data_IF_503165489683
#
_entry.id   IF_503165489683
#
_cell.length_a   1.000
_cell.length_b   1.000
_cell.length_c   1.000
_cell.angle_alpha   90.00
_cell.angle_beta   90.00
_cell.angle_gamma   90.00
#
_symmetry.space_group_name_H-M   'P 1'
#
loop_
_entity.id
_entity.type
_entity.pdbx_description
1 polymer ?
#
# COMPACT_ATOMS: atom_id res chain seq x y z
N UNK A 1 -25.91 1.21 54.86
CA UNK A 1 -25.01 0.98 53.39
C UNK A 1 -24.07 1.57 52.65
N UNK A 2 -23.12 1.92 53.49
CA UNK A 2 -21.19 2.04 53.35
C UNK A 2 -20.84 3.37 52.44
N UNK A 3 -20.29 4.42 53.15
CA UNK A 3 -19.57 5.42 52.32
C UNK A 3 -18.25 5.40 51.67
N UNK A 4 -18.00 4.07 50.74
CA UNK A 4 -16.48 3.76 50.66
C UNK A 4 -16.97 3.39 48.94
N UNK A 5 -18.55 3.07 48.59
CA UNK A 5 -18.32 3.31 47.19
C UNK A 5 -18.74 4.77 46.20
N UNK A 6 -18.15 5.46 46.70
CA UNK A 6 -19.22 6.43 46.04
C UNK A 6 -16.89 7.75 45.96
N UNK A 7 -16.21 7.29 45.92
CA UNK A 7 -14.83 7.82 46.49
C UNK A 7 -13.49 7.48 45.51
N UNK A 8 -14.14 6.10 44.74
CA UNK A 8 -13.19 6.20 43.85
C UNK A 8 -13.43 6.10 42.29
N UNK A 9 -13.77 7.49 42.32
CA UNK A 9 -13.97 8.64 40.83
C UNK A 9 -12.63 9.10 40.90
N UNK A 10 -11.57 8.29 41.16
CA UNK A 10 -10.18 9.14 40.57
C UNK A 10 -9.14 8.20 40.51
N UNK A 11 -8.21 8.14 39.61
CA UNK A 11 -6.66 7.17 39.48
C UNK A 11 -6.79 6.08 39.12
N UNK A 12 -6.59 5.81 37.47
CA UNK A 12 -5.47 5.26 36.46
C UNK A 12 -5.62 4.05 35.84
N UNK A 13 -6.14 3.64 35.13
CA UNK A 13 -5.71 2.42 34.11
C UNK A 13 -5.85 2.37 32.61
N UNK A 14 -5.31 3.39 32.23
CA UNK A 14 -3.58 3.39 31.57
C UNK A 14 -4.13 2.07 30.27
N UNK A 15 -3.77 2.20 29.14
CA UNK A 15 -3.91 2.02 27.66
C UNK A 15 -4.36 0.51 27.00
N UNK A 16 -4.24 0.88 25.88
CA UNK A 16 -4.86 -0.73 24.78
C UNK A 16 -6.12 -0.58 25.55
N UNK A 17 -7.40 -0.60 24.54
CA UNK A 17 -7.73 -1.75 23.36
C UNK A 17 -8.60 -1.21 22.18
N UNK A 18 -9.23 -0.63 21.69
CA UNK A 18 -9.55 -1.25 20.04
C UNK A 18 -9.90 -0.35 19.59
N UNK A 19 -9.13 0.67 18.49
CA UNK A 19 -10.02 0.67 17.39
C UNK A 19 -10.16 -0.40 16.22
N UNK A 20 -11.36 -1.03 16.84
CA UNK A 20 -11.72 -1.53 16.01
C UNK A 20 -12.20 -0.69 14.40
N UNK A 21 -11.15 -0.16 13.84
CA UNK A 21 -10.97 0.23 12.18
C UNK A 21 -12.23 -0.91 12.04
N UNK A 22 -12.87 -0.71 11.20
CA UNK A 22 -13.60 -2.11 10.29
C UNK A 22 -12.73 -2.35 9.28
N UNK A 23 -12.03 -3.51 9.13
CA UNK A 23 -11.61 -4.30 8.31
C UNK A 23 -12.27 -4.39 7.13
N UNK A 24 -12.07 -3.26 6.34
CA UNK A 24 -12.82 -3.00 4.95
C UNK A 24 -13.19 -4.66 3.98
N UNK A 25 -14.16 -4.52 3.59
CA UNK A 25 -14.62 -5.95 3.09
C UNK A 25 -13.46 -6.14 1.96
N UNK A 26 -13.01 -7.87 2.62
CA UNK A 26 -12.98 -8.83 1.49
C UNK A 26 -12.17 -8.60 0.57
N UNK A 27 -11.49 -9.13 0.20
CA UNK A 27 -10.30 -9.27 -0.97
C UNK A 27 -11.27 -9.17 -2.66
N UNK A 28 -11.19 -8.26 -3.19
CA UNK A 28 -11.18 -8.54 -4.75
C UNK A 28 -10.01 -8.68 -5.37
N UNK A 29 -9.99 -10.24 -5.45
CA UNK A 29 -9.23 -11.03 -6.71
C UNK A 29 -7.54 -11.22 -6.23
N UNK A 30 -7.27 -13.14 -6.06
CA UNK A 30 -6.89 -13.25 -4.84
C UNK A 30 -5.45 -12.68 -5.29
N UNK A 31 -4.92 -11.88 -4.54
CA UNK A 31 -3.50 -11.22 -4.02
C UNK A 31 -3.64 -10.90 -2.89
N UNK A 32 -2.52 -11.57 -1.51
CA UNK A 32 -2.69 -10.92 -0.63
C UNK A 32 -2.18 -9.92 -0.57
N UNK A 33 -1.86 -8.99 0.20
CA UNK A 33 -1.79 -7.58 0.85
C UNK A 33 -0.77 -6.67 -0.15
N UNK A 34 -1.17 -5.95 -1.26
CA UNK A 34 -0.41 -5.07 -2.19
C UNK A 34 1.80 -5.14 -1.52
N UNK A 35 1.20 -5.34 -0.15
CA UNK A 35 3.63 -5.39 0.58
C UNK A 35 3.93 -4.29 0.50
N UNK A 36 3.24 -3.02 0.31
CA UNK A 36 3.65 -1.70 0.28
C UNK A 36 4.47 -1.48 2.41
N UNK A 37 5.63 -1.13 2.08
CA UNK A 37 6.72 -1.28 3.07
C UNK A 37 7.39 -2.70 3.13
N UNK A 38 6.91 -4.02 2.93
CA UNK A 38 7.98 -5.24 3.06
C UNK A 38 9.20 -4.95 2.47
N UNK A 39 9.94 -6.21 2.62
CA UNK A 39 10.56 -6.55 1.88
C UNK A 39 10.39 -7.06 0.42
N UNK A 40 11.05 -7.25 -0.47
CA UNK A 40 10.34 -7.21 -1.99
C UNK A 40 10.46 -8.55 -1.95
N UNK A 41 11.70 -9.56 -1.85
CA UNK A 41 11.27 -10.74 -1.94
C UNK A 41 10.33 -11.42 -0.91
N UNK A 42 9.20 -10.79 0.05
CA UNK A 42 8.30 -11.25 0.75
C UNK A 42 7.41 -11.03 0.15
N UNK A 43 6.85 -10.35 -1.22
CA UNK A 43 5.72 -10.04 -1.83
C UNK A 43 5.92 -10.20 -3.08
N UNK A 44 4.19 -11.42 -3.46
CA UNK A 44 3.92 -11.61 -4.44
C UNK A 44 3.99 -10.32 -5.74
N UNK A 45 4.42 -10.64 -6.47
CA UNK A 45 4.22 -9.96 -8.04
C UNK A 45 3.89 -11.12 -9.18
N UNK A 46 2.50 -10.56 -8.98
CA UNK A 46 1.55 -11.17 -10.64
C UNK A 46 1.19 -10.86 -11.84
N UNK A 47 1.49 -11.36 -12.64
CA UNK A 47 1.22 -10.52 -13.92
C UNK A 47 2.12 -9.04 -14.16
N UNK A 48 4.09 -9.64 -14.08
CA UNK A 48 4.42 -8.29 -14.50
C UNK A 48 4.58 -7.61 -15.72
N UNK A 49 4.68 -7.27 -16.46
CA UNK A 49 4.59 -6.93 -17.69
C UNK A 49 6.14 -6.37 -18.18
N UNK A 50 6.35 -5.22 -17.33
CA UNK A 50 7.58 -4.80 -17.79
C UNK A 50 8.74 -4.29 -16.59
N UNK A 51 9.90 -3.82 -16.73
CA UNK A 51 10.49 -3.67 -15.29
C UNK A 51 11.36 -2.47 -16.04
N UNK A 52 11.96 -1.83 -15.04
CA UNK A 52 13.26 -0.60 -15.67
C UNK A 52 13.82 0.06 -14.52
N UNK A 53 14.90 0.49 -14.60
CA UNK A 53 15.49 0.77 -13.18
C UNK A 53 15.89 2.66 -13.36
N UNK A 54 16.07 3.54 -12.03
CA UNK A 54 16.68 4.30 -12.41
C UNK A 54 18.70 4.50 -12.04
N UNK A 55 19.38 5.60 -12.62
CA UNK A 55 20.60 5.53 -12.14
C UNK A 55 20.78 5.86 -10.71
N UNK A 56 19.63 5.77 -9.82
CA UNK A 56 20.32 5.83 -8.22
C UNK A 56 19.75 4.22 -7.83
N UNK A 57 19.30 2.94 -8.76
CA UNK A 57 19.49 1.67 -8.50
C UNK A 57 18.30 1.24 -8.00
N UNK A 58 17.25 2.40 -8.28
CA UNK A 58 15.53 1.91 -7.68
C UNK A 58 14.99 1.00 -8.96
N UNK A 59 14.12 0.11 -8.79
CA UNK A 59 13.57 -0.37 -9.70
C UNK A 59 12.06 -0.69 -9.82
N UNK A 60 11.27 0.14 -11.02
CA UNK A 60 9.64 0.27 -11.13
C UNK A 60 9.91 -1.06 -12.10
N UNK A 61 8.33 -1.20 -11.59
CA UNK A 61 7.37 -2.60 -12.02
C UNK A 61 6.34 -2.32 -12.29
N UNK A 62 5.58 -2.28 -13.44
CA UNK A 62 4.14 -2.30 -13.37
C UNK A 62 3.26 -3.64 -13.64
N UNK A 63 2.91 -4.40 -12.35
CA UNK A 63 1.90 -4.73 -11.61
C UNK A 63 0.94 -4.60 -12.09
N UNK A 64 0.69 -5.26 -13.33
CA UNK A 64 -0.25 -5.59 -14.51
C UNK A 64 -1.82 -6.15 -13.75
N UNK A 65 -1.54 -6.75 -13.34
CA UNK A 65 -3.17 -7.14 -12.23
C UNK A 65 -3.39 -6.74 -11.12
N UNK A 66 -2.98 -5.70 -10.60
CA UNK A 66 -2.84 -5.12 -9.90
C UNK A 66 -3.09 -3.21 -9.62
N UNK A 67 -2.71 -2.76 -11.24
CA UNK A 67 -3.23 -1.55 -11.48
C UNK A 67 -2.36 -0.80 -11.04
N UNK A 68 -1.18 -1.28 -10.91
CA UNK A 68 0.08 -0.18 -10.26
C UNK A 68 1.19 -0.26 -10.81
N UNK A 69 1.88 0.47 -10.41
CA UNK A 69 3.20 0.75 -10.82
C UNK A 69 3.86 1.24 -9.06
N UNK A 70 4.81 -0.35 -9.12
CA UNK A 70 6.11 -0.66 -7.59
C UNK A 70 6.78 -0.20 -7.76
N UNK A 71 7.97 0.17 -7.19
CA UNK A 71 9.05 0.39 -6.66
C UNK A 71 9.81 -0.32 -5.71
N UNK A 72 10.82 -1.04 -6.26
CA UNK A 72 11.72 -1.79 -4.93
C UNK A 72 12.94 -0.50 -5.37
N UNK A 73 13.22 -0.15 -3.50
CA UNK A 73 14.71 0.40 -3.80
C UNK A 73 15.63 -0.62 -3.33
N UNK A 74 16.68 0.31 -3.56
CA UNK A 74 18.09 -0.50 -3.04
C UNK A 74 18.01 -1.09 -1.75
N UNK A 75 17.54 -0.27 -0.70
CA UNK A 75 17.44 -1.22 0.91
C UNK A 75 16.66 -2.44 0.57
N UNK A 76 15.74 -3.01 -0.59
CA UNK A 76 15.08 -3.92 -0.82
C UNK A 76 13.28 -3.83 -0.24
N UNK A 77 13.15 -3.11 -0.13
CA UNK A 77 11.71 -2.01 0.73
C UNK A 77 10.79 -1.94 -1.04
N UNK A 78 9.69 -3.16 -1.06
CA UNK A 78 8.68 -2.09 -1.91
C UNK A 78 7.98 -1.34 -2.16
N UNK A 79 7.19 -0.51 -2.88
CA UNK A 79 6.27 0.65 -2.19
C UNK A 79 5.53 0.75 -3.52
N UNK A 80 4.35 1.39 -3.42
CA UNK A 80 3.32 1.70 -4.46
C UNK A 80 3.65 3.01 -5.05
N UNK A 81 4.14 3.55 -6.32
CA UNK A 81 4.29 4.73 -6.84
C UNK A 81 3.37 5.33 -7.50
N UNK A 82 2.35 4.73 -7.81
CA UNK A 82 1.28 4.54 -9.24
C UNK A 82 0.20 4.12 -8.81
N UNK A 83 -0.90 4.50 -9.00
CA UNK A 83 -1.85 3.36 -9.38
C UNK A 83 -3.05 2.97 -7.74
N UNK A 84 -4.07 2.91 -7.93
CA UNK A 84 -4.81 3.00 -6.37
C UNK A 84 -5.58 1.24 -6.63
N UNK A 85 -5.50 0.56 -8.07
CA UNK A 85 -5.85 -0.99 -7.94
C UNK A 85 -6.94 -1.12 -8.42
N UNK A 86 -7.72 0.08 -8.63
CA UNK A 86 -8.99 0.20 -10.00
C UNK A 86 -8.39 -0.09 -11.13
N UNK A 87 -8.56 -0.52 -12.11
CA UNK A 87 -8.68 -0.75 -13.87
C UNK A 87 -9.36 0.45 -14.16
N UNK A 88 -8.96 1.61 -14.74
CA UNK A 88 -9.78 2.71 -15.26
C UNK A 88 -8.42 3.46 -15.90
N UNK A 89 -9.15 4.92 -15.89
CA UNK A 89 -8.45 6.19 -16.44
C UNK A 89 -9.27 7.30 -15.58
N UNK A 90 -8.18 7.81 -14.96
CA UNK A 90 -8.53 8.99 -13.70
C UNK A 90 -7.51 9.22 -13.08
N UNK A 91 -7.65 10.91 -12.54
CA UNK A 91 -6.48 11.46 -11.10
C UNK A 91 -5.17 12.41 -12.14
N UNK A 92 -5.46 12.38 -13.29
CA UNK A 92 -4.78 13.47 -14.00
C UNK A 92 -4.78 14.66 -13.32
N UNK A 93 -3.79 15.59 -13.34
CA UNK A 93 -3.38 16.50 -12.53
C UNK A 93 -3.27 16.51 -10.54
N UNK A 94 -3.75 15.44 -10.59
CA UNK A 94 -3.90 14.75 -9.16
C UNK A 94 -2.53 13.88 -8.96
N UNK A 95 -2.38 13.49 -7.61
CA UNK A 95 -1.56 12.24 -6.89
C UNK A 95 -1.89 11.22 -7.45
N UNK A 96 -0.61 11.06 -8.11
CA UNK A 96 -0.26 9.33 -9.00
C UNK A 96 -1.35 8.33 -8.06
N UNK A 97 -1.10 8.35 -6.67
CA UNK A 97 -1.36 6.97 -6.28
C UNK A 97 -2.80 7.29 -5.97
N UNK A 98 -3.83 8.14 -6.38
CA UNK A 98 -4.83 8.60 -6.45
C UNK A 98 -5.45 7.66 -7.84
N UNK A 99 -4.55 7.73 -8.95
CA UNK A 99 -5.49 7.75 -9.99
C UNK A 99 -5.69 5.96 -10.49
N UNK A 100 -6.38 6.15 -11.34
CA UNK A 100 -6.55 4.60 -11.78
C UNK A 100 -5.94 4.11 -13.49
N UNK A 101 -4.93 3.48 -12.90
CA UNK A 101 -4.53 2.74 -14.23
C UNK A 101 -5.21 1.71 -14.42
N UNK A 102 -5.42 1.15 -15.90
CA UNK A 102 -5.65 0.33 -16.63
C UNK A 102 -4.47 -1.01 -17.17
N UNK A 103 -4.39 -1.55 -16.85
CA UNK A 103 -3.32 -3.22 -17.03
C UNK A 103 -1.78 -2.07 -17.64
N UNK A 104 -1.11 -1.91 -16.41
CA UNK A 104 0.83 -1.14 -16.72
C UNK A 104 1.18 -1.49 -17.64
N UNK A 105 1.65 -2.01 -18.36
CA UNK A 105 2.80 -2.53 -19.31
C UNK A 105 4.05 -2.06 -19.92
N UNK A 106 4.14 -1.82 -20.06
CA UNK A 106 5.74 -1.43 -20.79
C UNK A 106 6.18 -0.05 -20.19
N UNK A 107 7.30 -0.06 -19.59
CA UNK A 107 7.89 1.22 -18.54
C UNK A 107 9.24 1.75 -19.42
N UNK A 108 9.45 2.97 -19.19
CA UNK A 108 10.60 3.37 -19.54
C UNK A 108 11.10 4.60 -18.55
N UNK A 109 12.22 4.62 -18.22
CA UNK A 109 12.97 6.31 -17.65
C UNK A 109 13.45 6.86 -18.43
N UNK A 110 13.32 7.97 -18.60
CA UNK A 110 13.54 8.94 -19.18
C UNK A 110 14.49 9.89 -18.76
N UNK A 111 15.59 9.95 -19.00
CA UNK A 111 16.89 10.69 -18.96
C UNK A 111 16.87 11.95 -19.27
N UNK A 112 16.03 13.07 -18.32
CA UNK A 112 15.66 14.19 -18.42
C UNK A 112 17.13 15.19 -18.47
#
# INVERSE_FOLDING_TARGET
>A
MNRIGKIIVSVVLLSSLFAAALVSADERYPYPSIGDGKTGIGVALTLVDGITADPQGNIYISHRSQNRIRKLSPNGIITTIAGNGIAGFSGDGESALKSSLNFPAGLAFDKG
#
